data_IF_373009679801
#
_entry.id   IF_373009679801
#
_cell.length_a   1.000
_cell.length_b   1.000
_cell.length_c   1.000
_cell.angle_alpha   90.00
_cell.angle_beta   90.00
_cell.angle_gamma   90.00
#
_symmetry.space_group_name_H-M   'P 1'
#
loop_
_entity.id
_entity.type
_entity.pdbx_description
1 polymer ?
#
# COMPACT_ATOMS: atom_id res chain seq x y z
N UNK A 1 12.78 7.51 -9.36
CA UNK A 1 12.54 7.28 -8.15
C UNK A 1 13.73 8.24 -7.33
N UNK A 2 13.28 8.97 -6.11
CA UNK A 2 13.91 10.13 -5.22
C UNK A 2 15.08 9.18 -4.66
N UNK A 3 16.10 10.16 -4.13
CA UNK A 3 16.97 9.44 -3.41
C UNK A 3 16.37 8.84 -1.88
N UNK A 4 15.77 9.24 -1.46
CA UNK A 4 14.88 8.86 -0.17
C UNK A 4 14.52 7.19 -0.40
N UNK A 5 13.68 6.96 -1.82
CA UNK A 5 13.04 5.73 -2.36
C UNK A 5 14.26 4.72 -1.97
N UNK A 6 15.15 5.52 -3.18
CA UNK A 6 16.49 4.35 -3.17
C UNK A 6 16.82 4.08 -1.88
N UNK A 7 17.48 4.67 -1.13
CA UNK A 7 17.94 4.69 0.02
C UNK A 7 17.07 3.31 1.16
N UNK A 8 15.35 3.73 1.23
CA UNK A 8 14.83 2.53 1.40
C UNK A 8 14.85 1.28 0.83
N UNK A 9 15.27 1.01 -0.45
CA UNK A 9 15.08 -0.01 -1.13
C UNK A 9 16.42 -0.79 -0.78
N UNK A 10 17.34 -0.02 -0.86
CA UNK A 10 18.71 -0.35 0.09
C UNK A 10 18.44 -1.25 1.73
N UNK A 11 17.99 -0.30 1.98
CA UNK A 11 17.73 -0.71 3.76
C UNK A 11 17.18 -1.89 4.07
N UNK A 12 16.14 -2.03 2.68
CA UNK A 12 15.73 -3.34 2.61
C UNK A 12 16.07 -4.61 1.80
N UNK A 13 17.35 -4.73 1.67
CA UNK A 13 18.18 -5.46 1.12
C UNK A 13 17.87 -5.82 -0.30
N UNK A 14 17.30 -4.53 -0.99
CA UNK A 14 17.07 -4.50 -2.75
C UNK A 14 18.43 -3.73 -3.52
N UNK A 15 19.31 -4.47 -4.06
CA UNK A 15 20.17 -3.94 -4.77
C UNK A 15 19.62 -3.40 -6.14
N UNK A 16 20.75 -2.11 -6.19
CA UNK A 16 20.24 -0.72 -6.78
C UNK A 16 20.61 -0.74 -8.34
N UNK A 17 20.58 -0.80 -9.13
CA UNK A 17 21.19 -0.90 -10.43
C UNK A 17 20.66 0.60 -11.42
N UNK A 18 21.16 1.53 -11.50
CA UNK A 18 21.23 2.39 -11.75
C UNK A 18 21.74 3.03 -13.71
N UNK A 19 21.00 3.05 -14.49
CA UNK A 19 20.90 3.39 -15.72
C UNK A 19 20.98 5.02 -16.11
N UNK A 20 22.15 5.82 -16.66
CA UNK A 20 21.77 6.89 -17.35
C UNK A 20 22.06 6.59 -18.65
N UNK A 21 21.35 7.76 -19.71
CA UNK A 21 21.13 7.32 -20.83
C UNK A 21 21.53 9.44 -21.51
N UNK A 22 22.72 9.44 -22.04
CA UNK A 22 22.61 10.23 -22.03
C UNK A 22 24.09 11.36 -21.66
N UNK A 23 24.35 12.58 -22.37
CA UNK A 23 24.94 13.53 -21.44
C UNK A 23 25.29 13.97 -20.54
N UNK A 24 24.05 14.25 -20.36
CA UNK A 24 23.22 15.46 -19.43
C UNK A 24 22.67 15.06 -17.84
N UNK A 25 23.37 13.52 -18.09
CA UNK A 25 23.02 12.53 -16.69
C UNK A 25 23.65 13.17 -15.70
N UNK A 26 23.22 13.33 -14.67
CA UNK A 26 23.29 13.64 -12.75
C UNK A 26 24.04 12.25 -12.77
N UNK A 27 26.00 12.69 -12.15
CA UNK A 27 26.46 11.53 -12.10
C UNK A 27 26.16 11.08 -10.02
N UNK A 28 25.93 12.52 -9.43
CA UNK A 28 25.84 12.01 -7.81
C UNK A 28 24.22 11.93 -7.97
N UNK A 29 23.48 12.06 -8.76
CA UNK A 29 21.95 11.32 -8.44
C UNK A 29 21.93 9.46 -9.05
N UNK A 30 22.62 9.67 -10.15
CA UNK A 30 22.31 8.54 -10.13
C UNK A 30 23.36 6.88 -8.71
N UNK A 31 24.73 7.98 -8.30
CA UNK A 31 25.30 6.93 -7.50
C UNK A 31 24.34 7.04 -6.41
N UNK A 32 23.36 8.40 -5.82
CA UNK A 32 22.73 8.14 -4.40
C UNK A 32 22.08 7.21 -4.64
N UNK A 33 21.02 6.86 -6.09
CA UNK A 33 19.85 5.70 -6.97
C UNK A 33 20.34 4.91 -6.32
N UNK A 34 21.57 4.02 -6.94
CA UNK A 34 22.45 2.84 -7.09
C UNK A 34 23.19 2.20 -5.33
N UNK A 35 23.43 1.02 -5.36
CA UNK A 35 23.78 0.40 -4.71
C UNK A 35 25.19 0.41 -4.05
N UNK A 36 26.04 0.74 -5.44
CA UNK A 36 27.10 1.34 -5.08
C UNK A 36 27.76 1.82 -6.84
N UNK A 37 28.94 2.50 -6.68
CA UNK A 37 29.62 2.87 -7.79
C UNK A 37 29.60 2.18 -8.85
N UNK A 38 29.72 0.71 -8.81
CA UNK A 38 29.82 -0.76 -9.47
C UNK A 38 28.49 -0.77 -10.18
N UNK A 39 27.41 -0.21 -9.26
CA UNK A 39 25.86 -0.23 -9.90
C UNK A 39 25.42 0.70 -10.88
N UNK A 40 25.92 1.43 -11.41
CA UNK A 40 26.06 2.54 -11.98
C UNK A 40 26.68 2.48 -13.65
N UNK A 41 25.97 2.76 -14.47
CA UNK A 41 25.91 2.38 -16.23
C UNK A 41 25.89 3.53 -17.01
N UNK A 42 26.28 4.22 -17.76
CA UNK A 42 26.22 4.92 -18.31
C UNK A 42 26.34 4.89 -19.73
N UNK A 43 25.70 4.98 -20.56
CA UNK A 43 25.78 4.96 -22.14
C UNK A 43 25.58 6.31 -22.64
N UNK A 44 25.61 6.57 -23.62
CA UNK A 44 25.65 8.03 -24.59
C UNK A 44 24.66 7.70 -25.45
N UNK A 45 24.21 6.95 -26.08
CA UNK A 45 22.59 6.62 -26.89
C UNK A 45 21.49 5.92 -26.32
N UNK A 46 20.49 5.74 -26.74
CA UNK A 46 19.76 4.35 -26.11
C UNK A 46 19.95 3.51 -27.09
N UNK A 47 20.50 3.29 -28.06
CA UNK A 47 21.23 2.64 -29.11
C UNK A 47 21.87 0.97 -28.94
N UNK A 48 22.67 1.92 -27.88
CA UNK A 48 24.17 1.19 -27.01
C UNK A 48 23.26 0.52 -25.75
N UNK A 49 22.22 1.19 -25.25
CA UNK A 49 21.44 -0.48 -24.20
C UNK A 49 20.78 -1.29 -25.13
N UNK A 50 21.06 -1.25 -26.34
CA UNK A 50 20.61 -2.86 -27.18
C UNK A 50 21.62 -3.50 -27.73
N UNK A 51 22.77 -2.74 -27.61
CA UNK A 51 24.23 -4.03 -27.53
C UNK A 51 24.19 -4.96 -26.46
N UNK A 52 24.56 -6.23 -27.06
CA UNK A 52 24.53 -7.51 -26.68
C UNK A 52 25.51 -7.21 -25.44
N UNK A 53 26.24 -6.46 -25.71
CA UNK A 53 27.79 -6.79 -24.17
C UNK A 53 27.23 -5.83 -22.93
N UNK A 54 26.11 -4.93 -23.45
CA UNK A 54 25.52 -4.35 -22.26
C UNK A 54 24.65 -5.37 -21.30
N UNK A 55 23.98 -6.26 -22.20
CA UNK A 55 22.78 -7.17 -21.72
C UNK A 55 23.41 -8.10 -20.64
N UNK A 56 24.56 -9.01 -21.48
CA UNK A 56 25.37 -9.82 -20.77
C UNK A 56 26.27 -9.17 -19.79
N UNK A 57 26.15 -8.37 -19.78
CA UNK A 57 27.12 -7.55 -18.44
C UNK A 57 25.82 -7.12 -17.34
N UNK A 58 24.81 -6.91 -17.73
CA UNK A 58 23.87 -6.57 -16.21
C UNK A 58 23.01 -7.62 -15.97
N UNK A 59 22.94 -8.69 -16.73
CA UNK A 59 22.84 -10.35 -16.46
C UNK A 59 24.14 -11.12 -15.15
N UNK A 60 25.36 -10.43 -15.74
CA UNK A 60 26.49 -11.40 -14.74
C UNK A 60 26.29 -10.28 -13.55
N UNK A 61 25.91 -9.00 -13.52
CA UNK A 61 26.55 -8.03 -12.35
C UNK A 61 24.75 -8.44 -11.27
N UNK A 62 24.06 -9.02 -11.87
CA UNK A 62 22.68 -8.90 -11.42
C UNK A 62 22.47 -10.03 -10.24
N UNK A 63 23.39 -11.23 -11.17
CA UNK A 63 23.83 -12.47 -10.69
C UNK A 63 25.08 -12.33 -9.53
N UNK A 64 25.96 -11.39 -9.81
CA UNK A 64 26.46 -11.18 -8.67
C UNK A 64 26.34 -10.37 -7.38
N UNK A 65 25.71 -9.71 -8.24
CA UNK A 65 24.58 -8.94 -6.93
C UNK A 65 23.73 -9.94 -6.06
N UNK A 66 22.97 -10.70 -6.95
CA UNK A 66 22.40 -11.63 -6.09
C UNK A 66 23.14 -12.52 -4.90
N UNK A 67 24.08 -12.88 -5.02
CA UNK A 67 25.06 -13.55 -4.57
C UNK A 67 25.67 -12.81 -3.20
N UNK A 68 25.47 -11.37 -3.77
CA UNK A 68 26.42 -10.72 -2.57
C UNK A 68 24.94 -9.93 -1.77
N UNK A 69 24.00 -10.04 -2.01
CA UNK A 69 22.78 -9.33 -1.15
C UNK A 69 22.37 -10.89 -0.33
N UNK A 70 22.87 -10.73 0.90
CA UNK A 70 22.21 -11.38 1.89
C UNK A 70 20.52 -11.37 1.29
N UNK A 71 20.16 -12.43 1.46
CA UNK A 71 18.51 -12.83 1.34
C UNK A 71 18.21 -11.71 2.39
N UNK A 72 16.69 -10.56 2.12
CA UNK A 72 16.30 -10.50 3.13
C UNK A 72 16.17 -10.89 4.03
N UNK A 73 16.31 -10.28 5.68
CA UNK A 73 16.26 -11.63 6.80
C UNK A 73 14.73 -11.77 6.83
N UNK A 74 14.41 -12.94 6.80
CA UNK A 74 12.87 -13.78 7.30
C UNK A 74 11.96 -12.50 7.72
N UNK A 75 11.35 -12.09 7.52
CA UNK A 75 10.89 -10.73 7.75
C UNK A 75 10.86 -11.12 9.70
N UNK A 76 11.75 -10.44 9.93
CA UNK A 76 11.26 -11.13 11.92
C UNK A 76 9.51 -11.06 11.80
N UNK A 77 9.25 -12.24 11.76
CA UNK A 77 7.66 -12.64 12.18
C UNK A 77 6.98 -11.22 12.48
N UNK A 78 6.74 -10.38 11.44
CA UNK A 78 6.31 -9.03 11.69
C UNK A 78 5.28 -9.10 12.87
N UNK A 79 5.53 -9.19 14.17
CA UNK A 79 4.69 -8.78 15.59
C UNK A 79 4.29 -7.99 16.09
N UNK A 80 2.69 -7.74 15.06
CA UNK A 80 1.91 -7.02 15.21
C UNK A 80 1.08 -7.42 16.60
N UNK A 81 1.50 -8.40 17.19
CA UNK A 81 0.90 -9.33 18.56
C UNK A 81 1.22 -8.31 19.64
N UNK A 82 2.12 -7.43 19.45
CA UNK A 82 2.40 -6.50 20.66
C UNK A 82 1.49 -4.83 20.25
N UNK A 83 0.94 -5.05 19.24
CA UNK A 83 0.62 -3.51 18.65
C UNK A 83 -1.28 -3.36 18.94
N UNK A 84 -1.43 -2.29 19.54
CA UNK A 84 -3.43 -1.97 19.66
C UNK A 84 -3.27 -0.79 18.82
N UNK A 85 -4.52 -0.99 18.09
CA UNK A 85 -4.77 0.25 17.13
C UNK A 85 -5.99 -0.24 16.44
N UNK A 86 -7.22 0.88 16.09
CA UNK A 86 -8.49 0.55 15.36
C UNK A 86 -8.15 0.52 13.74
N UNK A 87 -8.48 0.02 13.38
CA UNK A 87 -7.95 -0.32 11.74
C UNK A 87 -9.21 -0.45 11.30
N UNK A 88 -9.46 0.60 10.37
CA UNK A 88 -10.54 0.91 8.88
C UNK A 88 -9.94 0.63 7.95
N UNK A 89 -10.67 -0.56 6.97
CA UNK A 89 -10.04 -0.82 5.66
C UNK A 89 -11.59 -0.19 4.47
N UNK A 90 -11.17 0.44 3.84
CA UNK A 90 -12.40 1.35 2.55
C UNK A 90 -11.57 -0.11 1.63
N UNK A 91 -12.55 -1.04 1.14
CA UNK A 91 -12.34 -1.84 -0.08
C UNK A 91 -13.35 -1.51 -1.20
N UNK A 92 -12.58 -1.05 -1.95
CA UNK A 92 -13.27 -0.91 -3.58
C UNK A 92 -14.00 -1.91 -4.13
N UNK A 93 -15.36 -1.31 -4.32
CA UNK A 93 -16.04 -2.64 -5.13
C UNK A 93 -16.92 -1.87 -6.47
N UNK A 94 -16.08 -0.88 -6.94
CA UNK A 94 -16.29 -0.10 -8.65
C UNK A 94 -15.98 -1.06 -9.23
N UNK A 95 -16.92 -0.28 -10.77
CA UNK A 95 -16.53 -1.26 -11.74
C UNK A 95 -15.05 -1.79 -12.50
N UNK A 96 -14.77 -0.84 -11.56
CA UNK A 96 -12.81 -0.55 -12.16
C UNK A 96 -12.44 -2.46 -12.39
N UNK A 97 -12.56 -2.47 -11.26
CA UNK A 97 -12.45 -4.45 -10.39
C UNK A 97 -12.94 -5.12 -11.30
N UNK A 98 -13.84 -4.91 -12.15
CA UNK A 98 -14.41 -5.72 -13.29
C UNK A 98 -15.22 -6.89 -13.20
N UNK A 99 -14.66 -7.99 -11.96
CA UNK A 99 -15.63 -8.88 -11.59
C UNK A 99 -15.70 -8.87 -10.36
N UNK A 100 -16.71 -10.27 -9.67
CA UNK A 100 -16.33 -11.17 -8.47
C UNK A 100 -15.53 -11.63 -7.88
N UNK A 101 -14.52 -12.25 -9.16
CA UNK A 101 -13.27 -12.84 -8.91
C UNK A 101 -12.23 -12.10 -8.96
N UNK A 102 -12.11 -11.11 -9.36
CA UNK A 102 -10.78 -10.05 -8.77
C UNK A 102 -11.61 -9.18 -7.54
N UNK A 103 -12.75 -9.01 -7.15
CA UNK A 103 -13.21 -8.49 -5.87
C UNK A 103 -12.71 -9.43 -5.05
N UNK A 104 -12.62 -10.82 -5.04
CA UNK A 104 -12.45 -11.46 -4.14
C UNK A 104 -10.52 -11.55 -3.49
N UNK A 105 -9.95 -11.49 -5.27
CA UNK A 105 -8.55 -11.15 -4.61
C UNK A 105 -8.36 -9.82 -3.51
N UNK A 106 -9.37 -9.18 -3.70
CA UNK A 106 -8.86 -7.94 -2.88
C UNK A 106 -9.17 -8.50 -1.71
N UNK A 107 -10.52 -8.92 -1.15
CA UNK A 107 -10.66 -9.49 -0.17
C UNK A 107 -9.89 -10.42 0.85
N UNK A 108 -9.37 -11.22 0.14
CA UNK A 108 -8.42 -12.38 0.32
C UNK A 108 -7.20 -11.28 0.74
N UNK A 109 -6.45 -10.53 0.25
CA UNK A 109 -5.43 -9.43 0.50
C UNK A 109 -5.65 -9.33 2.12
N UNK A 110 -6.96 -8.46 2.01
CA UNK A 110 -7.29 -7.62 3.23
C UNK A 110 -7.28 -9.01 4.66
N UNK A 111 -8.19 -9.85 4.35
CA UNK A 111 -7.86 -10.72 4.98
C UNK A 111 -6.60 -12.07 5.55
N UNK A 112 -5.48 -11.47 4.32
CA UNK A 112 -3.86 -11.65 4.87
C UNK A 112 -3.52 -11.04 5.60
N UNK A 113 -3.70 -9.68 5.89
CA UNK A 113 -3.22 -8.34 6.54
C UNK A 113 -3.98 -8.84 8.11
N UNK A 114 -5.14 -9.16 7.90
CA UNK A 114 -6.18 -9.19 9.18
C UNK A 114 -5.27 -10.54 10.37
N UNK A 115 -4.78 -11.56 9.47
CA UNK A 115 -4.79 -12.61 9.94
C UNK A 115 -3.33 -12.49 10.86
N UNK A 116 -2.22 -11.67 11.07
CA UNK A 116 -1.21 -11.00 11.64
C UNK A 116 -1.44 -10.09 12.62
N UNK A 117 -2.41 -9.55 12.92
CA UNK A 117 -2.92 -8.57 13.49
C UNK A 117 -3.72 -9.71 14.36
N UNK A 118 -2.96 -9.25 15.58
CA UNK A 118 -3.89 -9.10 17.43
C UNK A 118 -5.17 -8.36 17.31
N UNK A 119 -6.34 -9.12 17.03
CA UNK A 119 -7.26 -8.89 16.55
C UNK A 119 -8.32 -9.27 17.78
N UNK A 120 -8.87 -8.26 19.07
CA UNK A 120 -9.26 -8.59 20.29
C UNK A 120 -9.98 -7.20 20.47
N UNK A 121 -10.46 -7.12 21.73
CA UNK A 121 -11.53 -6.50 22.44
C UNK A 121 -11.05 -5.12 22.53
N UNK A 122 -9.42 -5.62 23.19
CA UNK A 122 -8.48 -4.68 24.23
C UNK A 122 -7.40 -4.34 23.64
N UNK A 123 -7.16 -5.17 22.13
CA UNK A 123 -5.56 -5.10 21.10
C UNK A 123 -6.14 -4.73 19.74
N UNK A 124 -6.27 -4.94 18.85
CA UNK A 124 -6.53 -4.22 17.68
C UNK A 124 -8.20 -4.76 17.20
N UNK A 125 -8.56 -3.73 16.50
CA UNK A 125 -10.06 -3.41 16.16
C UNK A 125 -10.89 -3.13 14.85
N UNK A 126 -11.42 -3.92 14.37
CA UNK A 126 -11.29 -3.64 12.85
C UNK A 126 -12.27 -3.52 12.73
N UNK A 127 -12.94 -2.70 11.44
CA UNK A 127 -13.37 -2.16 10.95
C UNK A 127 -13.19 -1.90 9.36
N UNK A 128 -14.37 -1.99 8.63
CA UNK A 128 -14.67 -2.03 7.00
C UNK A 128 -15.74 -1.27 6.49
N UNK A 129 -15.83 -0.59 5.77
CA UNK A 129 -16.39 0.18 4.63
C UNK A 129 -15.88 -0.30 3.15
N UNK A 130 -17.37 -0.47 2.64
CA UNK A 130 -17.02 -0.77 0.73
C UNK A 130 -17.76 0.21 0.06
N UNK A 131 -17.01 0.52 -0.70
CA UNK A 131 -16.87 2.18 -1.90
C UNK A 131 -17.21 1.61 -2.95
N UNK A 132 -18.36 2.56 -4.03
CA UNK A 132 -18.57 2.52 -5.33
C UNK A 132 -18.80 4.12 -5.70
N UNK A 133 -19.70 4.15 -6.01
CA UNK A 133 -20.87 5.20 -6.25
C UNK A 133 -21.50 5.76 -4.94
N UNK A 134 -21.68 4.75 -4.06
CA UNK A 134 -21.85 5.50 -2.39
C UNK A 134 -20.81 4.83 -1.13
N UNK A 135 -20.95 4.61 -0.31
CA UNK A 135 -19.85 4.21 1.01
C UNK A 135 -21.28 3.62 1.42
N UNK A 136 -20.85 2.26 2.46
CA UNK A 136 -21.37 1.34 3.07
C UNK A 136 -20.33 0.83 4.27
N UNK A 137 -20.53 0.89 5.58
CA UNK A 137 -20.21 0.59 6.62
C UNK A 137 -20.24 -0.77 6.92
N UNK A 138 -19.95 -1.88 6.75
CA UNK A 138 -20.35 -3.60 6.39
C UNK A 138 -19.59 -3.77 7.89
N UNK A 139 -18.73 -3.44 8.53
CA UNK A 139 -18.06 -4.01 9.74
C UNK A 139 -17.84 -3.02 10.63
N UNK A 140 -18.40 -2.37 12.05
CA UNK A 140 -17.84 -1.41 12.78
C UNK A 140 -17.21 -2.13 13.56
N UNK A 141 -15.85 -1.05 14.59
CA UNK A 141 -14.85 -1.46 15.09
C UNK A 141 -15.73 -2.73 16.82
N UNK A 142 -16.76 -1.87 17.00
CA UNK A 142 -17.15 -2.63 18.19
C UNK A 142 -17.39 -4.18 17.80
N UNK A 143 -17.83 -4.98 16.54
CA UNK A 143 -17.81 -5.95 16.65
C UNK A 143 -16.90 -7.00 15.59
N UNK A 144 -15.63 -5.92 15.28
CA UNK A 144 -14.30 -6.39 14.62
C UNK A 144 -13.43 -5.93 15.82
N UNK A 145 -13.82 -7.84 17.04
CA UNK A 145 -13.23 -7.67 17.93
C UNK A 145 -12.64 -9.27 17.87
N UNK A 146 -12.83 -10.25 17.21
CA UNK A 146 -12.54 -11.42 16.54
C UNK A 146 -12.15 -11.88 15.10
N UNK A 147 -10.41 -11.92 15.28
CA UNK A 147 -10.17 -12.55 14.48
C UNK A 147 -10.94 -13.57 12.97
N UNK A 148 -11.37 -14.49 13.61
CA UNK A 148 -12.06 -15.30 12.73
C UNK A 148 -13.53 -14.72 12.12
N UNK A 149 -14.08 -14.47 13.30
CA UNK A 149 -15.45 -13.34 12.73
C UNK A 149 -15.28 -12.45 11.72
N UNK A 150 -14.19 -11.45 12.16
CA UNK A 150 -13.78 -10.67 10.98
C UNK A 150 -13.46 -11.45 9.61
N UNK A 151 -12.65 -12.25 9.66
CA UNK A 151 -12.55 -12.93 8.41
C UNK A 151 -13.59 -13.44 7.59
N UNK A 152 -14.63 -13.82 8.52
CA UNK A 152 -15.72 -14.90 7.72
C UNK A 152 -16.87 -13.25 7.17
N UNK A 153 -16.51 -12.18 8.04
CA UNK A 153 -17.76 -11.20 7.46
C UNK A 153 -17.35 -10.83 6.60
N UNK A 154 -15.89 -10.50 6.04
CA UNK A 154 -15.10 -9.34 4.81
C UNK A 154 -15.04 -10.61 3.55
N UNK A 155 -15.31 -11.98 3.92
CA UNK A 155 -14.82 -13.01 2.63
C UNK A 155 -16.69 -12.97 1.80
N UNK A 156 -17.08 -12.50 2.97
CA UNK A 156 -19.23 -12.22 2.90
C UNK A 156 -19.63 -11.53 1.85
N UNK A 157 -18.76 -9.84 1.80
CA UNK A 157 -18.88 -9.19 0.92
C UNK A 157 -18.78 -9.31 -0.34
N UNK A 158 -20.13 -8.55 -1.29
CA UNK A 158 -20.15 -8.25 -2.50
C UNK A 158 -19.60 -7.87 -3.50
N UNK A 159 -19.39 -8.23 -4.39
CA UNK A 159 -18.89 -7.31 -5.63
C UNK A 159 -20.18 -6.61 -5.89
N UNK A 160 -19.76 -5.54 -5.92
CA UNK A 160 -20.63 -4.19 -6.64
C UNK A 160 -20.16 -3.40 -7.62
N UNK A 161 -20.68 -2.35 -8.20
CA UNK A 161 -20.77 -2.17 -9.38
C UNK A 161 -20.80 -0.12 -9.10
N UNK A 162 -20.25 0.86 -10.22
CA UNK A 162 -20.31 2.00 -10.27
C UNK A 162 -18.95 2.41 -10.31
N UNK A 163 -19.25 3.86 -9.61
CA UNK A 163 -17.66 4.80 -9.90
C UNK A 163 -17.11 4.82 -8.88
N UNK A 164 -15.78 5.44 -8.19
CA UNK A 164 -14.85 5.49 -7.35
C UNK A 164 -15.19 6.17 -6.19
N UNK A 165 -15.95 6.25 -5.94
CA UNK A 165 -16.03 7.86 -4.69
C UNK A 165 -15.23 7.78 -3.55
N UNK A 166 -14.33 7.78 -3.39
CA UNK A 166 -13.27 7.99 -2.37
C UNK A 166 -13.24 8.64 -1.44
N UNK A 167 -13.75 10.27 -1.68
CA UNK A 167 -14.37 10.96 -0.59
C UNK A 167 -15.83 10.26 0.35
N UNK A 168 -16.54 9.65 -0.76
CA UNK A 168 -17.50 9.05 0.60
C UNK A 168 -16.69 7.99 1.60
N UNK A 169 -15.61 7.14 1.26
CA UNK A 169 -15.30 6.58 1.83
C UNK A 169 -14.41 6.94 3.34
N UNK A 170 -13.76 8.05 2.64
CA UNK A 170 -13.27 9.33 3.57
C UNK A 170 -13.91 9.62 5.18
N UNK A 171 -15.26 9.92 4.13
CA UNK A 171 -16.58 10.45 5.15
C UNK A 171 -16.85 9.27 6.37
N UNK A 172 -17.49 8.34 6.00
CA UNK A 172 -17.73 7.04 6.57
C UNK A 172 -16.77 6.74 7.29
N UNK A 173 -15.20 6.62 6.94
CA UNK A 173 -14.40 5.97 7.86
C UNK A 173 -14.14 7.00 8.80
N UNK A 174 -14.07 8.08 9.24
CA UNK A 174 -14.43 9.39 9.80
C UNK A 174 -15.56 9.24 11.22
N UNK A 175 -16.70 9.07 10.45
CA UNK A 175 -17.50 8.70 11.72
C UNK A 175 -17.27 7.03 12.17
N UNK A 176 -16.57 6.11 11.44
CA UNK A 176 -16.31 4.77 12.04
C UNK A 176 -15.63 4.53 13.14
N UNK A 177 -14.34 5.61 13.04
CA UNK A 177 -13.63 5.77 14.17
C UNK A 177 -14.39 6.69 15.92
N UNK A 178 -15.60 7.24 15.60
CA UNK A 178 -16.11 7.82 16.79
C UNK A 178 -16.58 6.07 17.62
N UNK A 179 -16.45 7.27 18.96
CA UNK A 179 -16.25 5.92 20.58
C UNK A 179 -17.76 5.27 20.04
N UNK A 180 -18.86 6.22 19.14
CA UNK A 180 -20.35 5.14 19.13
C UNK A 180 -20.11 4.31 18.68
N UNK A 181 -19.13 4.09 17.77
CA UNK A 181 -19.43 2.99 16.66
C UNK A 181 -17.76 1.89 17.04
N UNK A 182 -17.19 2.48 18.21
CA UNK A 182 -16.02 1.09 18.64
C UNK A 182 -14.80 1.78 18.58
N UNK A 183 -14.56 3.16 18.01
CA UNK A 183 -13.22 3.70 18.13
C UNK A 183 -12.54 4.12 19.34
N UNK A 184 -11.63 4.17 19.41
CA UNK A 184 -10.90 4.60 20.47
C UNK A 184 -10.04 5.59 20.29
N UNK A 185 -10.14 6.94 19.85
CA UNK A 185 -9.52 8.45 19.52
C UNK A 185 -8.72 8.40 20.67
N UNK A 186 -7.62 8.77 20.86
CA UNK A 186 -6.50 9.57 21.45
C UNK A 186 -6.31 8.27 23.04
N UNK A 187 -6.45 6.81 22.94
CA UNK A 187 -6.21 5.76 23.70
C UNK A 187 -4.94 5.00 22.96
N UNK A 188 -5.63 4.55 21.07
CA UNK A 188 -4.79 3.79 20.51
C UNK A 188 -4.90 4.60 19.34
N UNK A 189 -3.92 4.49 18.55
CA UNK A 189 -3.43 4.92 16.90
C UNK A 189 -4.75 4.31 16.03
N UNK A 190 -5.18 5.29 15.25
CA UNK A 190 -6.58 5.28 13.88
C UNK A 190 -6.35 5.05 13.10
N UNK A 191 -5.79 4.01 11.97
CA UNK A 191 -5.43 3.68 11.06
C UNK A 191 -6.34 3.84 9.71
N UNK A 192 -6.59 4.21 8.52
CA UNK A 192 -7.69 3.79 7.68
C UNK A 192 -6.41 3.26 6.50
N UNK A 193 -7.03 1.95 5.61
CA UNK A 193 -6.58 1.61 5.00
C UNK A 193 -7.33 1.66 3.37
N UNK A 194 -6.96 2.54 2.59
CA UNK A 194 -7.77 2.20 1.39
C UNK A 194 -7.29 1.60 0.35
N UNK A 195 -7.54 0.79 -0.21
CA UNK A 195 -7.48 0.13 -1.48
C UNK A 195 -8.47 -0.02 -2.74
N UNK A 196 -7.89 0.35 -3.39
CA UNK A 196 -8.66 1.26 -5.07
C UNK A 196 -8.14 0.46 -5.83
N UNK A 197 -8.04 -0.15 -7.36
CA UNK A 197 -7.68 -0.54 -8.46
C UNK A 197 -8.23 1.00 -9.23
N UNK A 198 -8.58 1.36 -9.06
CA UNK A 198 -9.40 2.95 -9.76
C UNK A 198 -8.55 4.27 -9.34
N UNK A 199 -8.73 4.89 -10.71
CA UNK A 199 -8.40 6.04 -10.26
C UNK A 199 -9.85 7.08 -9.67
N UNK A 200 -9.70 8.24 -8.57
CA UNK A 200 -10.76 8.82 -7.84
C UNK A 200 -11.52 9.36 -8.99
N UNK A 201 -13.06 9.34 -9.01
CA UNK A 201 -13.87 10.01 -9.66
C UNK A 201 -14.22 11.57 -9.49
N UNK A 202 -13.56 11.56 -8.06
CA UNK A 202 -14.07 12.88 -7.41
C UNK A 202 -13.12 13.79 -6.51
N UNK A 203 -11.88 13.06 -7.03
CA UNK A 203 -10.35 13.74 -6.45
C UNK A 203 -10.11 14.46 -6.11
N UNK A 204 -10.66 15.73 -7.12
CA UNK A 204 -10.58 17.34 -6.09
C UNK A 204 -11.84 17.37 -5.45
N UNK A 205 -13.09 17.40 -5.59
CA UNK A 205 -14.07 17.56 -5.45
C UNK A 205 -14.36 17.44 -3.97
N UNK A 206 -14.17 15.91 -3.86
CA UNK A 206 -14.56 15.35 -2.56
C UNK A 206 -13.50 14.55 -1.94
N UNK A 207 -12.75 13.75 -2.31
CA UNK A 207 -11.55 12.74 -2.16
C UNK A 207 -10.47 13.43 -1.04
N UNK A 208 -9.62 14.50 -1.92
CA UNK A 208 -8.60 15.56 -1.35
C UNK A 208 -8.80 15.91 0.02
N UNK A 209 -10.28 16.50 0.16
CA UNK A 209 -10.62 17.54 0.71
C UNK A 209 -11.29 16.39 2.29
N UNK A 210 -11.94 15.42 2.17
CA UNK A 210 -12.31 14.37 3.18
C UNK A 210 -11.09 13.52 3.47
N UNK A 211 -9.81 13.18 2.81
CA UNK A 211 -8.82 12.85 3.40
C UNK A 211 -8.13 13.62 4.51
N UNK A 212 -8.26 14.95 4.08
CA UNK A 212 -7.45 15.99 4.64
C UNK A 212 -8.86 15.95 6.46
N UNK A 213 -9.92 16.16 6.19
CA UNK A 213 -10.62 15.99 7.74
C UNK A 213 -9.99 15.00 7.75
N UNK A 214 -10.36 13.50 7.50
CA UNK A 214 -9.78 12.01 8.36
C UNK A 214 -8.19 12.47 8.83
N UNK A 215 -7.02 12.88 7.94
CA UNK A 215 -6.15 13.09 8.76
C UNK A 215 -5.96 14.27 9.98
N UNK A 216 -6.69 15.35 10.06
CA UNK A 216 -6.74 16.01 10.67
C UNK A 216 -7.93 15.48 11.89
N UNK A 217 -8.41 14.19 12.36
CA UNK A 217 -9.16 13.77 13.23
C UNK A 217 -8.20 13.05 13.88
N UNK A 218 -6.65 12.69 13.34
CA UNK A 218 -5.76 12.10 14.05
C UNK A 218 -5.90 10.38 13.42
N UNK A 219 -6.44 10.52 12.28
CA UNK A 219 -6.08 8.87 11.53
C UNK A 219 -4.92 8.84 10.84
N UNK A 220 -3.75 8.25 10.40
CA UNK A 220 -3.24 7.75 9.72
C UNK A 220 -3.62 7.35 8.60
N UNK A 221 -3.75 7.94 6.83
CA UNK A 221 -3.87 7.13 5.91
C UNK A 221 -2.92 6.30 5.19
N UNK A 222 -3.24 4.89 5.05
CA UNK A 222 -2.56 4.13 3.76
C UNK A 222 -3.50 3.71 2.56
N UNK A 223 -2.66 4.38 1.88
CA UNK A 223 -3.09 4.24 0.20
C UNK A 223 -2.47 3.09 -0.76
N UNK A 224 -3.31 2.23 -0.83
CA UNK A 224 -3.03 0.89 -1.66
C UNK A 224 -3.43 1.06 -3.18
N UNK A 225 -3.07 1.03 -4.17
CA UNK A 225 -3.20 1.22 -5.32
C UNK A 225 -2.67 -0.27 -6.16
N UNK A 226 -3.90 -0.19 -7.28
CA UNK A 226 -3.44 -1.55 -8.17
C UNK A 226 -3.63 -0.54 -9.72
N UNK A 227 -3.05 -0.91 -10.71
CA UNK A 227 -2.90 -0.83 -11.80
C UNK A 227 -3.76 0.56 -12.34
N UNK A 228 -4.42 0.60 -12.51
CA UNK A 228 -5.36 1.96 -13.35
C UNK A 228 -5.69 3.38 -11.50
N UNK A 229 -5.09 2.78 -10.61
CA UNK A 229 -5.32 4.01 -9.26
C UNK A 229 -4.27 5.17 -9.96
N UNK A 230 -4.83 6.33 -9.26
CA UNK A 230 -3.31 7.27 -9.54
C UNK A 230 -2.69 7.15 -8.40
N UNK A 231 -1.24 7.23 -8.56
CA UNK A 231 -0.32 7.36 -7.57
C UNK A 231 -0.18 8.88 -6.66
N UNK A 232 -0.25 9.70 -7.84
CA UNK A 232 -0.39 11.21 -7.83
C UNK A 232 -1.55 11.34 -6.21
N UNK A 233 -2.49 10.62 -6.50
CA UNK A 233 -3.52 11.27 -5.80
C UNK A 233 -3.66 10.06 -4.38
N UNK A 234 -3.43 8.60 -4.52
CA UNK A 234 -2.87 8.54 -2.86
C UNK A 234 -2.02 9.01 -2.59
N UNK A 235 -0.68 9.71 -2.98
CA UNK A 235 0.10 10.02 -2.27
C UNK A 235 -0.15 11.70 -1.82
N UNK A 236 -1.57 12.14 -2.25
CA UNK A 236 -1.98 13.11 -1.97
C UNK A 236 -3.17 12.59 -0.37
N UNK A 237 -3.56 11.38 -0.64
CA UNK A 237 -4.90 10.71 0.54
C UNK A 237 -3.74 10.42 1.93
N UNK A 238 -2.40 10.02 1.30
CA UNK A 238 -1.51 9.37 2.77
C UNK A 238 -1.05 10.34 3.37
N UNK A 239 -0.98 9.37 4.57
CA UNK A 239 -0.32 10.56 5.93
C UNK A 239 1.29 10.82 5.84
N UNK A 240 1.06 9.86 5.29
CA UNK A 240 3.54 9.60 4.85
C UNK A 240 3.74 9.14 3.61
N UNK A 241 4.96 9.35 2.73
CA UNK A 241 5.08 8.29 1.95
C UNK A 241 5.33 7.01 1.70
N UNK A 242 5.84 6.79 3.13
CA UNK A 242 5.65 5.38 3.16
C UNK A 242 4.88 4.43 3.64
N UNK A 243 3.26 5.34 3.69
CA UNK A 243 1.82 4.52 3.49
C UNK A 243 1.54 4.65 2.29
N UNK A 244 2.41 4.80 1.24
CA UNK A 244 1.67 4.47 -0.30
C UNK A 244 2.44 3.44 -0.57
N UNK A 245 1.33 2.16 -1.33
CA UNK A 245 1.85 1.11 -1.83
C UNK A 245 1.06 0.81 -3.28
N UNK A 246 2.05 0.56 -4.08
CA UNK A 246 1.21 0.44 -5.33
C UNK A 246 2.11 -0.98 -6.30
N UNK A 247 0.76 -1.70 -6.60
CA UNK A 247 1.14 -2.67 -7.65
C UNK A 247 0.39 -3.06 -8.90
N UNK A 248 1.47 -3.49 -10.31
CA UNK A 248 0.89 -3.29 -11.41
C UNK A 248 -0.02 -4.33 -11.90
N UNK A 249 -0.46 -5.11 -10.99
CA UNK A 249 -1.98 -6.00 -10.78
C UNK A 249 -2.95 -6.14 -9.80
N UNK A 250 -3.92 -7.01 -9.88
CA UNK A 250 -4.25 -7.47 -8.41
C UNK A 250 -3.49 -8.48 -7.69
N UNK A 251 -2.89 -9.40 -8.81
CA UNK A 251 -2.53 -10.86 -8.19
C UNK A 251 -1.30 -10.77 -7.57
N UNK A 252 -0.53 -9.06 -7.44
CA UNK A 252 0.55 -9.51 -7.11
C UNK A 252 0.03 -8.19 -5.58
N UNK A 253 -1.18 -7.73 -5.14
CA UNK A 253 -1.23 -7.29 -3.58
C UNK A 253 -0.49 -8.20 -2.81
N UNK A 254 -0.58 -9.80 -3.15
CA UNK A 254 0.05 -10.45 -1.92
C UNK A 254 1.65 -10.63 -2.10
N UNK A 255 2.31 -10.01 -3.07
CA UNK A 255 3.60 -9.57 -3.06
C UNK A 255 3.80 -8.30 -1.80
N UNK A 256 2.74 -7.60 -1.43
CA UNK A 256 3.17 -6.19 -0.69
C UNK A 256 2.97 -6.27 0.60
N UNK A 257 2.39 -7.32 1.32
CA UNK A 257 1.61 -7.66 2.17
C UNK A 257 2.79 -7.66 2.92
N UNK A 258 3.85 -8.17 3.19
CA UNK A 258 4.98 -8.10 4.18
C UNK A 258 5.24 -6.38 4.52
N UNK A 259 5.30 -5.92 3.73
CA UNK A 259 5.84 -4.45 3.65
C UNK A 259 4.66 -3.49 4.00
N UNK A 260 3.03 -3.94 3.62
CA UNK A 260 2.15 -3.00 4.32
C UNK A 260 2.23 -3.26 5.68
N UNK A 261 2.07 -4.54 6.57
CA UNK A 261 2.63 -5.08 7.87
C UNK A 261 3.71 -4.52 8.45
N UNK A 262 4.56 -4.30 8.03
CA UNK A 262 6.12 -3.56 8.18
C UNK A 262 5.36 -2.22 8.91
N UNK A 263 4.81 -1.41 8.19
CA UNK A 263 4.36 -0.26 8.38
C UNK A 263 3.22 0.26 8.85
N UNK A 264 2.79 -1.17 8.62
CA UNK A 264 1.26 -0.85 10.03
C UNK A 264 1.69 -1.38 11.38
N UNK A 265 2.58 -1.79 11.05
CA UNK A 265 3.02 -2.69 12.97
C UNK A 265 4.11 -1.76 13.07
N UNK A 266 4.79 -0.44 12.43
CA UNK A 266 5.73 0.40 12.83
C UNK A 266 5.29 1.62 13.92
#
# INVERSE_FOLDING_TARGET
>A
MTLLQAQRAKDNGVYVFAVGVGKDVNDQELLGIASGPESVIKVNTYEELRENELQDKLIDWTCEAGEKTTLPPVPPNVQCEKKKADIMFAIDQSTSIGNRKNFRIELDFVNSLIKELDVASDQTRIGAVVFSDDSERRLELRDGINRETVIDTIQKFKYGEGNTYIGKAFADMREGFLPAKGGRPGLVPQIAVLITDGAATDQNTNAKPEADKLKNSGVEIFAIGVKGADRKDLERYASRPSNVFFVDDLNALNTISDAVLTELCE
#
